data_IF_475667354287
#
_entry.id   IF_475667354287
#
_cell.length_a   1.000
_cell.length_b   1.000
_cell.length_c   1.000
_cell.angle_alpha   90.00
_cell.angle_beta   90.00
_cell.angle_gamma   90.00
#
_symmetry.space_group_name_H-M   'P 1'
#
loop_
_entity.id
_entity.type
_entity.pdbx_description
1 polymer ?
#
# COMPACT_ATOMS: atom_id res chain seq x y z
N UNK A 1 -35.99 -19.91 -1.30
CA UNK A 1 -34.61 -19.25 -0.45
C UNK A 1 -34.43 -17.94 -0.79
N UNK A 2 -34.92 -16.69 0.09
CA UNK A 2 -34.12 -15.60 0.16
C UNK A 2 -32.75 -15.58 -0.14
N UNK A 3 -31.87 -14.92 -1.33
CA UNK A 3 -30.72 -14.73 -1.22
C UNK A 3 -30.49 -13.56 -0.42
N UNK A 4 -29.69 -13.94 0.83
CA UNK A 4 -29.91 -13.18 1.77
C UNK A 4 -28.33 -12.39 0.86
N UNK A 5 -28.70 -11.03 1.55
CA UNK A 5 -27.92 -9.89 0.42
C UNK A 5 -26.47 -9.81 1.58
N UNK A 6 -24.95 -9.24 0.72
CA UNK A 6 -24.14 -9.33 1.39
C UNK A 6 -24.27 -8.30 3.04
N UNK A 7 -23.75 -8.70 4.10
CA UNK A 7 -24.31 -8.13 5.15
C UNK A 7 -23.33 -6.71 5.50
N UNK A 8 -23.88 -6.02 5.67
CA UNK A 8 -23.84 -4.75 5.14
C UNK A 8 -22.78 -4.08 7.31
N UNK A 9 -22.90 -5.06 7.77
CA UNK A 9 -22.61 -4.89 9.09
C UNK A 9 -20.99 -4.75 9.17
N UNK A 10 -20.29 -5.76 8.21
CA UNK A 10 -18.81 -6.19 7.96
C UNK A 10 -18.12 -5.04 7.44
N UNK A 11 -18.96 -3.64 7.06
CA UNK A 11 -18.52 -2.78 5.99
C UNK A 11 -17.82 -1.88 6.94
N UNK A 12 -18.19 -1.79 8.00
CA UNK A 12 -17.32 -0.43 8.47
C UNK A 12 -16.41 -0.92 9.31
N UNK A 13 -16.33 -2.07 10.42
CA UNK A 13 -15.10 -3.05 10.40
C UNK A 13 -13.53 -2.75 9.86
N UNK A 14 -14.83 -3.33 8.17
CA UNK A 14 -13.35 -3.57 7.22
C UNK A 14 -12.87 -2.27 7.03
N UNK A 15 -14.02 -0.95 6.66
CA UNK A 15 -13.26 0.46 6.33
C UNK A 15 -12.43 0.84 7.30
N UNK A 16 -12.95 0.44 8.50
CA UNK A 16 -11.92 1.67 10.01
C UNK A 16 -10.86 1.08 10.17
N UNK A 17 -10.74 -0.72 9.98
CA UNK A 17 -9.26 -1.05 10.35
C UNK A 17 -8.15 -0.92 9.13
N UNK A 18 -8.95 -1.12 7.70
CA UNK A 18 -8.52 -1.02 6.40
C UNK A 18 -7.54 0.85 6.54
N UNK A 19 -8.22 1.51 6.67
CA UNK A 19 -7.70 3.27 7.17
C UNK A 19 -6.73 3.19 7.79
N UNK A 20 -6.37 2.60 9.06
CA UNK A 20 -5.49 2.54 9.63
C UNK A 20 -4.15 2.72 9.57
N UNK A 21 -3.73 2.19 8.64
CA UNK A 21 -2.36 2.43 8.10
C UNK A 21 -2.30 3.80 7.09
N UNK A 22 -2.98 4.06 6.17
CA UNK A 22 -3.04 5.41 5.57
C UNK A 22 -2.73 6.61 6.33
N UNK A 23 -3.86 6.68 7.19
CA UNK A 23 -3.61 7.63 7.90
C UNK A 23 -3.08 8.06 8.89
N UNK A 24 -2.40 7.13 9.50
CA UNK A 24 -0.77 7.06 10.09
C UNK A 24 0.33 7.57 9.46
N UNK A 25 0.44 7.04 8.40
CA UNK A 25 1.38 7.26 7.43
C UNK A 25 1.18 8.51 6.90
N UNK A 26 0.52 9.27 6.40
CA UNK A 26 -0.13 10.55 5.78
C UNK A 26 0.03 11.66 6.95
N UNK A 27 -0.68 11.27 8.44
CA UNK A 27 -0.48 12.36 9.37
C UNK A 27 0.47 12.58 9.96
N UNK A 28 1.64 11.27 9.80
CA UNK A 28 3.53 11.87 10.25
C UNK A 28 3.77 12.60 9.09
N UNK A 29 3.83 12.75 7.97
CA UNK A 29 4.74 13.52 6.92
C UNK A 29 4.52 14.93 7.64
N UNK A 30 3.21 15.65 8.34
CA UNK A 30 3.36 16.55 9.20
C UNK A 30 4.31 16.85 10.50
N UNK A 31 4.70 15.59 10.78
CA UNK A 31 4.61 15.55 12.51
C UNK A 31 6.38 15.37 12.45
N UNK A 32 7.24 15.38 11.30
CA UNK A 32 8.68 15.01 11.32
C UNK A 32 9.42 16.27 11.52
N UNK A 33 8.61 17.29 10.94
CA UNK A 33 9.01 18.44 11.94
C UNK A 33 9.13 19.34 13.58
N UNK A 34 8.40 18.95 14.15
CA UNK A 34 7.74 18.81 15.01
C UNK A 34 8.20 18.21 16.10
N UNK A 35 8.50 16.64 15.09
CA UNK A 35 9.29 15.86 16.48
C UNK A 35 10.63 15.76 16.52
N UNK A 36 11.14 16.48 15.22
CA UNK A 36 12.55 16.93 15.29
C UNK A 36 13.32 17.72 16.27
N UNK A 37 12.36 18.52 16.03
CA UNK A 37 12.25 19.90 17.07
C UNK A 37 12.59 19.35 18.45
N UNK A 38 11.31 18.71 19.19
CA UNK A 38 11.14 18.21 20.02
C UNK A 38 12.15 17.30 20.87
N UNK A 39 12.83 16.47 19.64
CA UNK A 39 14.52 15.92 20.43
C UNK A 39 15.57 15.81 19.87
N UNK A 40 15.51 17.46 19.27
CA UNK A 40 16.85 18.20 18.96
C UNK A 40 17.66 17.24 18.05
N UNK A 41 16.93 16.58 16.79
CA UNK A 41 17.62 15.47 16.21
C UNK A 41 17.44 16.46 14.52
N UNK A 42 18.07 16.20 13.56
CA UNK A 42 18.06 16.21 11.91
C UNK A 42 16.85 15.50 11.44
N UNK A 43 16.55 16.08 10.29
CA UNK A 43 15.53 15.02 9.71
C UNK A 43 15.96 14.01 8.87
N UNK A 44 17.28 13.88 8.87
CA UNK A 44 17.54 12.28 8.24
C UNK A 44 17.16 10.92 10.06
N UNK A 45 17.29 11.75 10.87
CA UNK A 45 16.89 10.83 11.78
C UNK A 45 15.52 10.78 11.99
N UNK A 46 14.74 11.78 11.61
CA UNK A 46 13.22 11.46 11.59
C UNK A 46 12.63 10.94 10.89
N UNK A 47 13.22 10.71 9.65
CA UNK A 47 12.85 9.78 8.49
C UNK A 47 12.97 8.24 8.78
N UNK A 48 13.68 7.93 9.86
CA UNK A 48 13.16 6.63 10.70
C UNK A 48 12.32 6.07 10.98
N UNK A 49 11.05 7.10 11.26
CA UNK A 49 10.09 6.84 11.55
C UNK A 49 8.97 6.51 10.73
N UNK A 50 9.31 7.32 9.81
CA UNK A 50 8.30 6.90 7.94
C UNK A 50 8.95 5.09 7.86
N UNK A 51 10.42 4.75 7.52
CA UNK A 51 10.61 4.21 7.52
C UNK A 51 10.58 2.73 7.96
N UNK A 52 10.85 2.79 9.69
CA UNK A 52 10.18 1.88 10.42
C UNK A 52 8.67 1.14 10.19
N UNK A 53 7.83 1.90 10.21
CA UNK A 53 6.82 1.72 10.06
C UNK A 53 6.07 1.17 8.76
N UNK A 54 7.38 1.62 7.40
CA UNK A 54 7.43 1.07 5.59
C UNK A 54 7.52 -0.71 5.81
N UNK A 55 8.87 -0.63 6.70
CA UNK A 55 9.76 -1.70 6.49
C UNK A 55 9.09 -2.74 7.17
N UNK A 56 8.19 -3.07 8.97
CA UNK A 56 7.58 -3.54 9.68
C UNK A 56 6.29 -3.81 8.72
N UNK A 57 5.77 -2.87 7.97
CA UNK A 57 4.42 -2.59 7.32
C UNK A 57 4.44 -3.87 5.55
N UNK A 58 5.81 -3.84 5.70
CA UNK A 58 5.58 -4.65 3.93
C UNK A 58 6.04 -6.13 4.82
N UNK A 59 7.26 -6.16 5.43
CA UNK A 59 6.79 -7.67 6.44
C UNK A 59 5.65 -8.22 6.65
N UNK A 60 5.23 -7.32 7.69
CA UNK A 60 3.87 -7.94 8.48
C UNK A 60 2.69 -8.21 7.38
N UNK A 61 2.38 -7.70 6.53
CA UNK A 61 1.15 -7.62 5.76
C UNK A 61 1.41 -9.43 4.97
N UNK A 62 2.56 -10.30 4.54
CA UNK A 62 1.86 -11.66 4.05
C UNK A 62 1.96 -12.23 5.21
N UNK A 63 2.86 -11.86 6.70
CA UNK A 63 3.17 -12.42 7.90
C UNK A 63 1.65 -12.14 8.16
N UNK A 64 0.98 -11.28 8.25
CA UNK A 64 -0.50 -10.88 8.85
C UNK A 64 -1.37 -11.81 8.06
N UNK A 65 -1.14 -11.76 6.56
CA UNK A 65 -1.99 -12.69 5.80
C UNK A 65 -1.57 -14.16 6.44
N UNK A 66 -1.11 -14.59 6.21
CA UNK A 66 -0.63 -15.96 6.28
C UNK A 66 -1.30 -16.36 7.80
N UNK A 67 -1.12 -15.84 9.09
CA UNK A 67 -2.04 -15.99 9.94
C UNK A 67 -3.39 -15.62 9.73
N UNK A 68 -3.74 -14.81 9.11
CA UNK A 68 -5.28 -14.18 8.98
C UNK A 68 -5.58 -16.01 8.10
N UNK A 69 -5.22 -16.21 7.36
CA UNK A 69 -5.85 -17.61 6.81
C UNK A 69 -5.87 -18.60 7.49
N UNK A 70 -4.49 -19.12 8.70
CA UNK A 70 -4.67 -20.01 9.49
C UNK A 70 -5.36 -20.18 10.82
N UNK A 71 -5.72 -18.75 11.22
CA UNK A 71 -6.38 -18.23 12.77
C UNK A 71 -7.60 -17.71 12.63
N UNK A 72 -7.54 -17.63 11.32
CA UNK A 72 -9.20 -16.51 11.13
C UNK A 72 -9.28 -15.42 11.13
N UNK A 73 -10.26 -14.43 10.54
CA UNK A 73 -9.83 -12.94 9.82
C UNK A 73 -10.18 -12.13 11.34
N UNK A 74 -11.14 -12.82 11.80
CA UNK A 74 -11.86 -11.64 13.03
C UNK A 74 -10.55 -11.56 14.02
N UNK A 75 -9.86 -12.87 14.58
CA UNK A 75 -8.84 -12.89 15.62
C UNK A 75 -8.04 -12.33 15.11
N UNK A 76 -7.51 -12.04 14.13
CA UNK A 76 -6.06 -11.12 13.58
C UNK A 76 -6.63 -10.16 13.54
N UNK A 77 -7.85 -9.51 13.25
CA UNK A 77 -8.35 -8.34 13.13
C UNK A 77 -8.53 -7.76 14.56
N UNK A 78 -8.93 -8.33 15.61
CA UNK A 78 -8.61 -7.98 16.81
C UNK A 78 -7.69 -7.84 17.42
N UNK A 79 -6.65 -8.64 17.22
CA UNK A 79 -5.24 -8.66 17.78
C UNK A 79 -4.27 -7.25 17.18
N UNK A 80 -4.35 -7.22 16.17
CA UNK A 80 -3.57 -6.25 14.85
C UNK A 80 -4.21 -4.84 15.33
N UNK A 81 -5.65 -4.44 15.27
CA UNK A 81 -6.26 -3.05 15.95
C UNK A 81 -5.70 -3.04 16.98
N UNK A 82 -5.46 -3.91 18.50
CA UNK A 82 -5.30 -3.72 19.17
C UNK A 82 -3.87 -3.22 19.66
N UNK A 83 -3.24 -3.77 18.47
CA UNK A 83 -1.41 -3.60 18.66
C UNK A 83 -1.47 -2.25 18.44
N UNK A 84 -2.31 -1.98 17.31
CA UNK A 84 -2.30 -0.09 17.38
C UNK A 84 -2.67 1.06 18.10
N UNK A 85 -3.71 0.42 18.85
CA UNK A 85 -3.84 1.17 19.90
C UNK A 85 -2.71 1.12 21.12
N UNK A 86 -2.16 -0.24 21.38
CA UNK A 86 -1.14 0.14 22.17
C UNK A 86 0.34 0.80 21.39
N UNK A 87 0.11 0.52 20.07
CA UNK A 87 1.25 0.98 19.47
C UNK A 87 1.71 2.86 19.65
N UNK A 88 0.23 3.31 19.69
CA UNK A 88 -0.52 4.88 19.70
C UNK A 88 -0.28 5.12 21.24
N UNK A 89 -0.23 4.54 22.03
CA UNK A 89 -0.15 5.05 23.71
C UNK A 89 1.43 5.14 23.58
N UNK A 90 2.06 3.85 23.19
CA UNK A 90 3.74 4.05 23.34
C UNK A 90 4.40 5.26 22.42
N UNK A 91 3.59 5.70 21.52
CA UNK A 91 4.29 6.63 20.70
C UNK A 91 3.73 7.94 20.92
N UNK A 92 2.76 8.18 21.98
CA UNK A 92 2.26 9.57 23.08
C UNK A 92 2.81 9.65 24.10
N UNK A 93 3.32 8.63 24.66
CA UNK A 93 4.37 8.82 25.55
C UNK A 93 5.84 8.45 25.36
N UNK A 94 6.36 8.52 24.73
CA UNK A 94 7.50 8.64 23.87
C UNK A 94 8.80 8.94 24.38
N UNK A 95 9.66 8.87 25.83
CA UNK A 95 10.52 9.43 25.79
C UNK A 95 11.98 9.44 25.08
N UNK A 96 12.01 8.79 23.93
CA UNK A 96 13.18 8.68 23.02
C UNK A 96 12.62 8.48 21.73
N UNK A 97 13.32 9.11 20.69
CA UNK A 97 13.41 8.85 18.95
C UNK A 97 13.61 7.00 19.24
N UNK A 98 14.12 6.42 19.84
CA UNK A 98 14.57 4.73 19.60
C UNK A 98 12.80 4.12 19.84
N UNK A 99 12.45 4.93 21.05
CA UNK A 99 11.03 4.22 21.81
C UNK A 99 10.00 4.77 20.62
N UNK A 100 10.38 5.52 19.97
CA UNK A 100 9.36 5.89 19.02
C UNK A 100 9.20 5.43 17.86
N UNK A 101 10.15 5.14 17.28
CA UNK A 101 10.77 3.90 16.20
C UNK A 101 9.82 2.55 16.46
N UNK A 102 10.04 2.26 17.79
CA UNK A 102 9.47 0.71 17.88
C UNK A 102 8.47 1.01 18.32
N UNK A 103 7.31 2.11 18.75
CA UNK A 103 6.65 2.28 18.27
C UNK A 103 5.86 1.99 17.04
N UNK A 104 6.42 3.12 16.00
CA UNK A 104 5.95 2.91 14.99
C UNK A 104 6.16 1.46 14.05
N UNK A 105 7.05 0.79 14.49
CA UNK A 105 7.29 -0.79 13.85
C UNK A 105 6.24 -1.49 14.43
N UNK A 106 6.00 -1.52 15.97
CA UNK A 106 4.71 -1.75 16.61
C UNK A 106 3.34 -1.53 15.69
N UNK A 107 3.00 -0.54 15.25
CA UNK A 107 1.88 0.03 14.94
C UNK A 107 1.97 -0.18 13.07
N UNK A 108 3.27 -0.84 12.12
CA UNK A 108 2.95 -1.48 11.05
C UNK A 108 2.51 -2.72 11.00
N UNK A 109 2.98 -3.65 12.53
CA UNK A 109 2.57 -4.91 11.98
C UNK A 109 1.50 -5.10 12.65
N UNK A 110 0.72 -3.84 13.53
CA UNK A 110 -0.95 -3.92 13.98
C UNK A 110 -1.29 -3.88 12.48
N UNK A 111 -1.33 -2.45 12.14
CA UNK A 111 -2.37 -1.80 10.47
C UNK A 111 -2.07 -3.39 9.72
N UNK A 112 -1.15 -4.02 9.67
CA UNK A 112 -1.10 -5.12 8.90
C UNK A 112 -2.07 -6.19 8.55
N UNK A 113 -2.62 -6.22 9.81
CA UNK A 113 -3.35 -7.61 10.08
C UNK A 113 -4.98 -7.10 9.14
N UNK A 114 -5.32 -5.87 9.55
CA UNK A 114 -7.13 -5.38 9.18
C UNK A 114 -7.04 -5.59 7.40
N UNK A 115 -6.51 -5.29 6.57
CA UNK A 115 -6.93 -5.51 4.75
C UNK A 115 -6.66 -6.97 4.67
N UNK A 116 -5.80 -7.90 4.63
CA UNK A 116 -5.65 -9.48 4.54
C UNK A 116 -6.80 -9.84 5.40
N UNK A 117 -7.38 -9.45 6.45
CA UNK A 117 -8.73 -10.15 7.26
C UNK A 117 -10.04 -9.16 6.21
N UNK A 118 -9.96 -8.30 6.11
CA UNK A 118 -11.11 -7.84 5.26
C UNK A 118 -10.96 -8.35 3.95
N UNK A 119 -10.22 -8.70 3.20
CA UNK A 119 -10.36 -9.87 1.69
C UNK A 119 -10.46 -10.77 2.40
N UNK A 120 -9.99 -11.88 3.45
CA UNK A 120 -10.99 -13.35 3.83
C UNK A 120 -12.26 -13.25 3.72
N UNK A 121 -12.69 -12.01 4.88
CA UNK A 121 -13.84 -11.57 5.41
C UNK A 121 -14.98 -11.50 3.89
N UNK A 122 -14.98 -10.51 2.73
CA UNK A 122 -15.34 -10.72 1.76
C UNK A 122 -15.67 -11.72 1.41
N UNK A 123 -14.43 -13.00 0.97
CA UNK A 123 -14.64 -13.93 0.36
C UNK A 123 -15.44 -14.77 1.01
N UNK A 124 -15.44 -15.28 2.61
CA UNK A 124 -16.09 -15.94 3.21
C UNK A 124 -17.60 -15.52 2.71
N UNK A 125 -17.79 -14.10 2.70
CA UNK A 125 -19.76 -13.72 3.01
C UNK A 125 -20.30 -14.14 1.35
N UNK A 126 -18.92 -13.69 0.39
CA UNK A 126 -19.49 -14.05 -0.90
C UNK A 126 -19.73 -15.72 -1.30
N UNK A 127 -19.11 -16.17 -0.36
CA UNK A 127 -19.25 -17.80 -0.61
C UNK A 127 -20.57 -18.12 -0.07
N UNK A 128 -20.58 -17.62 1.13
CA UNK A 128 -21.87 -17.72 2.30
C UNK A 128 -23.59 -17.06 1.13
N UNK A 129 -23.35 -15.84 0.07
CA UNK A 129 -24.37 -15.10 -0.38
C UNK A 129 -24.51 -16.15 -1.82
N UNK A 130 -23.75 -16.84 -2.19
CA UNK A 130 -23.35 -17.02 -3.44
C UNK A 130 -22.87 -15.90 -4.86
N UNK A 131 -22.71 -14.23 -3.85
CA UNK A 131 -22.71 -12.96 -5.22
C UNK A 131 -21.01 -13.60 -5.56
N UNK A 132 -20.87 -13.64 -6.75
CA UNK A 132 -19.39 -14.34 -7.37
C UNK A 132 -18.80 -12.69 -7.13
N UNK A 133 -18.77 -11.68 -7.03
CA UNK A 133 -18.02 -10.49 -7.19
C UNK A 133 -18.44 -9.22 -6.03
N UNK A 134 -17.84 -9.03 -5.04
CA UNK A 134 -17.93 -7.99 -3.98
C UNK A 134 -17.43 -6.29 -4.57
N UNK A 135 -17.63 -6.30 -5.84
CA UNK A 135 -16.98 -5.67 -6.66
C UNK A 135 -17.26 -4.22 -5.71
N UNK A 136 -18.53 -3.50 -5.13
CA UNK A 136 -18.97 -2.11 -3.96
C UNK A 136 -18.23 -2.35 -3.01
N UNK A 137 -18.24 -3.59 -2.16
CA UNK A 137 -17.36 -3.56 -1.05
C UNK A 137 -15.54 -3.08 -1.36
N UNK A 138 -15.53 -3.64 -2.02
CA UNK A 138 -13.93 -3.63 -2.81
C UNK A 138 -13.46 -2.20 -3.19
N UNK A 139 -14.97 -1.39 -3.82
CA UNK A 139 -14.67 -0.05 -3.97
C UNK A 139 -14.70 1.10 -3.04
N UNK A 140 -15.50 0.36 -1.92
CA UNK A 140 -15.77 1.35 -0.69
C UNK A 140 -14.62 1.47 0.11
N UNK A 141 -13.60 0.06 0.23
CA UNK A 141 -12.14 0.07 1.05
C UNK A 141 -11.53 0.80 0.08
N UNK A 142 -11.23 0.68 -1.22
CA UNK A 142 -10.51 1.61 -1.58
C UNK A 142 -10.58 3.14 -1.75
N UNK A 143 -12.17 3.60 -2.08
CA UNK A 143 -11.89 5.23 -2.01
C UNK A 143 -11.68 5.77 -0.51
N UNK A 144 -12.41 4.54 0.36
CA UNK A 144 -11.85 5.12 2.41
C UNK A 144 -10.31 5.33 2.11
N UNK A 145 -9.79 4.67 1.76
CA UNK A 145 -8.14 4.36 1.63
C UNK A 145 -7.60 6.00 1.18
N UNK A 146 -8.18 6.09 -0.33
CA UNK A 146 -7.75 7.40 -1.08
C UNK A 146 -8.40 8.69 -0.29
N UNK A 147 -9.19 8.32 0.01
CA UNK A 147 -9.86 10.00 0.86
C UNK A 147 -9.17 10.38 2.15
N UNK A 148 -8.68 8.99 3.06
CA UNK A 148 -8.04 9.08 4.43
C UNK A 148 -6.29 9.71 3.98
N UNK A 149 -5.59 9.24 3.02
CA UNK A 149 -4.50 9.23 2.39
C UNK A 149 -4.72 10.85 2.07
N UNK A 150 -5.63 11.48 1.57
CA UNK A 150 -5.77 13.26 0.93
C UNK A 150 -5.98 13.92 2.36
N UNK A 151 -6.68 13.48 3.08
CA UNK A 151 -7.10 13.96 4.49
C UNK A 151 -6.26 13.93 5.68
N UNK A 152 -5.08 13.30 5.49
CA UNK A 152 -4.53 12.41 6.30
C UNK A 152 -3.71 13.89 6.91
N UNK A 153 -2.73 14.46 6.16
CA UNK A 153 -1.98 15.82 6.55
C UNK A 153 -2.56 16.92 6.95
N UNK A 154 -4.12 17.01 6.24
CA UNK A 154 -4.37 18.01 7.04
C UNK A 154 -5.32 17.61 8.79
N UNK A 155 -5.77 16.72 9.11
CA UNK A 155 -6.33 16.15 10.17
C UNK A 155 -4.90 16.15 11.26
N UNK A 156 -3.38 15.81 10.75
CA UNK A 156 -2.17 15.44 11.16
C UNK A 156 -1.95 17.30 11.88
N UNK A 157 -2.19 18.07 10.71
CA UNK A 157 -1.77 19.72 11.25
C UNK A 157 -2.34 20.06 12.34
N UNK A 158 -4.04 19.46 11.93
CA UNK A 158 -5.04 20.19 13.26
C UNK A 158 -4.46 19.70 14.46
N UNK A 159 -4.54 18.50 14.57
CA UNK A 159 -4.20 17.42 15.55
C UNK A 159 -2.92 17.87 16.70
N UNK A 160 -1.90 18.50 15.83
CA UNK A 160 -0.66 18.91 15.96
C UNK A 160 -0.71 20.18 16.61
N UNK A 161 -1.46 21.13 15.39
CA UNK A 161 -2.09 22.96 16.23
C UNK A 161 -3.01 22.51 17.86
N UNK A 162 -3.92 21.63 17.96
CA UNK A 162 -4.77 21.37 19.20
C UNK A 162 -3.69 21.06 20.63
N UNK A 163 -2.70 20.63 20.71
CA UNK A 163 -1.97 19.36 21.45
C UNK A 163 -0.82 19.02 21.28
N UNK A 164 0.18 19.41 20.33
CA UNK A 164 1.42 19.00 19.48
C UNK A 164 1.46 17.65 18.76
N UNK A 165 2.53 17.16 18.50
CA UNK A 165 2.89 15.73 17.80
C UNK A 165 2.16 14.71 18.38
N UNK A 166 1.96 14.86 19.76
CA UNK A 166 1.64 13.73 20.54
C UNK A 166 0.63 13.31 20.21
N UNK A 167 -0.48 13.90 20.20
CA UNK A 167 -1.83 13.52 19.55
C UNK A 167 -2.01 13.09 17.91
N UNK A 168 -0.76 12.64 17.19
CA UNK A 168 -1.00 12.21 16.27
C UNK A 168 -0.60 11.20 16.48
N UNK A 169 -0.42 9.88 17.87
CA UNK A 169 -0.38 8.97 18.01
C UNK A 169 -1.47 8.46 18.89
N UNK A 170 -1.75 9.72 19.94
CA UNK A 170 -3.00 9.41 20.86
C UNK A 170 -4.18 8.95 20.07
N UNK A 171 -4.37 9.71 18.88
CA UNK A 171 -5.74 9.17 18.26
C UNK A 171 -5.77 7.73 17.78
N UNK A 172 -5.08 6.98 17.80
CA UNK A 172 -4.98 5.54 17.47
C UNK A 172 -5.17 4.46 18.25
N UNK A 173 -5.48 5.39 19.91
CA UNK A 173 -6.23 4.77 21.01
C UNK A 173 -7.55 4.77 20.83
N UNK A 174 -8.34 5.73 20.39
CA UNK A 174 -10.04 5.72 20.32
C UNK A 174 -10.58 5.14 19.02
N UNK A 175 -9.61 5.39 17.91
CA UNK A 175 -10.07 4.63 16.51
C UNK A 175 -9.42 3.15 16.75
N UNK A 176 -8.63 2.08 17.64
CA UNK A 176 -8.30 0.99 17.56
C UNK A 176 -9.48 0.65 18.58
N UNK A 177 -10.07 1.33 19.99
CA UNK A 177 -11.07 0.89 20.39
C UNK A 177 -12.24 0.94 19.89
N UNK A 178 -12.56 1.55 18.97
CA UNK A 178 -13.82 2.20 17.57
C UNK A 178 -13.71 0.42 17.15
N UNK A 179 -12.18 0.32 16.39
CA UNK A 179 -12.08 -1.18 15.26
C UNK A 179 -12.52 -2.16 16.29
N UNK A 180 -11.72 -2.58 17.55
CA UNK A 180 -12.03 -4.14 18.53
C UNK A 180 -13.18 -3.84 18.71
N UNK A 181 -14.27 -2.81 19.52
CA UNK A 181 -15.86 -3.03 19.27
C UNK A 181 -16.39 -3.53 18.16
N UNK A 182 -16.21 -2.88 17.11
CA UNK A 182 -16.84 -2.89 15.94
C UNK A 182 -16.61 -4.22 15.87
N UNK A 183 -15.38 -4.99 15.67
CA UNK A 183 -14.87 -6.31 14.59
C UNK A 183 -15.81 -7.14 16.18
N UNK A 184 -15.12 -6.73 17.52
CA UNK A 184 -15.90 -7.67 18.14
C UNK A 184 -17.67 -8.19 18.52
N UNK A 185 -18.58 -6.88 17.89
CA UNK A 185 -19.56 -7.51 17.73
C UNK A 185 -20.03 -8.25 15.98
N UNK A 186 -19.55 -7.07 15.51
CA UNK A 186 -20.11 -7.65 13.96
C UNK A 186 -19.19 -8.43 12.94
N UNK A 187 -17.92 -8.41 13.38
CA UNK A 187 -17.16 -9.62 12.90
C UNK A 187 -17.79 -11.16 13.14
N UNK A 188 -17.95 -12.10 12.17
CA UNK A 188 -18.37 -13.61 12.35
C UNK A 188 -16.95 -14.16 13.41
N UNK A 189 -17.19 -14.87 14.03
CA UNK A 189 -16.62 -15.97 14.87
C UNK A 189 -16.09 -17.27 14.13
N UNK A 190 -17.11 -17.44 13.18
CA UNK A 190 -16.74 -18.47 12.15
C UNK A 190 -16.62 -18.22 11.12
N UNK A 191 -15.48 -18.07 10.08
CA UNK A 191 -14.82 -18.28 8.75
C UNK A 191 -14.93 -19.41 8.28
N UNK A 192 -15.60 -19.05 7.29
CA UNK A 192 -15.14 -20.48 5.70
C UNK A 192 -13.58 -20.16 5.90
N UNK A 193 -13.13 -21.71 5.43
CA UNK A 193 -12.00 -21.84 4.88
C UNK A 193 -10.93 -21.78 5.56
N UNK A 194 -10.78 -21.54 6.79
CA UNK A 194 -9.83 -21.55 8.05
C UNK A 194 -9.25 -22.84 8.13
N UNK A 195 -7.60 -22.96 7.40
CA UNK A 195 -6.92 -23.99 7.93
C UNK A 195 -6.57 -24.25 9.28
N UNK A 196 -7.33 -24.87 9.94
CA UNK A 196 -6.65 -25.18 11.84
C UNK A 196 -5.59 -26.28 11.86
N UNK A 197 -4.65 -25.80 12.04
CA UNK A 197 -3.56 -27.11 12.49
C UNK A 197 -2.47 -26.91 11.47
N UNK A 198 -2.57 -25.95 10.41
CA UNK A 198 -0.93 -25.86 9.97
C UNK A 198 0.18 -25.20 11.16
N UNK A 199 1.17 -25.87 10.75
CA UNK A 199 2.09 -25.24 11.46
C UNK A 199 2.29 -23.93 10.36
N UNK A 200 3.41 -22.64 11.31
CA UNK A 200 3.93 -22.03 11.24
C UNK A 200 5.20 -21.91 10.52
N UNK A 201 5.82 -21.55 9.41
CA UNK A 201 7.25 -21.84 9.13
C UNK A 201 7.78 -20.40 9.55
N UNK A 202 7.90 -20.68 10.71
CA UNK A 202 8.88 -19.23 11.25
C UNK A 202 10.64 -19.32 10.79
N UNK A 203 11.00 -19.99 10.39
CA UNK A 203 12.37 -19.93 9.37
C UNK A 203 12.05 -19.68 8.40
N UNK A 204 11.12 -19.99 7.29
CA UNK A 204 10.30 -19.05 6.12
C UNK A 204 10.28 -17.55 6.43
N UNK A 205 9.55 -17.31 7.20
CA UNK A 205 9.05 -16.04 7.96
C UNK A 205 10.56 -15.40 8.38
N UNK A 206 11.24 -15.30 8.67
CA UNK A 206 12.73 -14.94 9.00
C UNK A 206 13.48 -14.53 8.06
N UNK A 207 13.24 -15.79 6.49
CA UNK A 207 14.17 -15.32 5.39
C UNK A 207 13.38 -14.73 4.83
N UNK A 208 12.30 -14.55 4.43
CA UNK A 208 11.89 -13.70 3.63
C UNK A 208 11.92 -12.03 4.23
N UNK A 209 11.39 -11.87 5.80
CA UNK A 209 12.00 -10.49 6.40
C UNK A 209 13.33 -9.97 6.04
N UNK A 210 14.32 -10.94 6.31
CA UNK A 210 15.70 -10.57 6.36
C UNK A 210 16.11 -10.43 4.91
N UNK A 211 15.25 -11.06 3.94
CA UNK A 211 15.71 -10.40 2.35
C UNK A 211 14.91 -9.26 1.83
N UNK A 212 13.67 -8.49 2.44
CA UNK A 212 12.82 -7.79 2.50
C UNK A 212 13.71 -6.15 2.77
N UNK A 213 14.01 -6.68 3.96
CA UNK A 213 14.44 -5.96 4.96
C UNK A 213 16.13 -5.42 4.17
N UNK A 214 16.77 -6.34 4.01
CA UNK A 214 18.07 -5.95 3.11
C UNK A 214 17.68 -5.06 2.00
N UNK A 215 17.24 -5.66 0.97
CA UNK A 215 16.65 -5.22 0.43
C UNK A 215 15.93 -3.55 -0.05
N UNK A 216 15.03 -3.30 0.89
CA UNK A 216 14.37 -2.33 1.35
C UNK A 216 15.32 -1.23 2.23
N UNK A 217 16.51 -1.48 2.65
CA UNK A 217 17.40 -0.73 3.54
C UNK A 217 18.45 -0.29 2.28
N UNK A 218 18.65 -1.21 1.53
CA UNK A 218 19.11 -0.49 0.46
C UNK A 218 19.13 0.45 -0.22
N UNK A 219 17.61 0.11 -0.86
CA UNK A 219 17.07 1.48 -1.53
C UNK A 219 16.63 2.64 -0.99
N UNK A 220 15.93 2.81 0.35
CA UNK A 220 16.37 3.96 1.27
C UNK A 220 17.53 4.50 1.08
N UNK A 221 18.86 3.78 1.31
CA UNK A 221 19.99 4.29 1.36
C UNK A 221 21.00 3.90 0.92
N UNK A 222 21.15 4.13 -0.69
CA UNK A 222 21.98 3.72 -1.55
C UNK A 222 23.49 4.30 -1.34
N UNK A 223 23.97 3.29 -0.91
CA UNK A 223 25.78 3.21 -1.18
C UNK A 223 26.38 2.49 -1.78
N UNK A 224 27.95 3.10 -1.79
CA UNK A 224 28.31 1.49 -2.42
C UNK A 224 29.00 1.19 -1.32
N UNK A 225 28.95 1.28 -0.35
CA UNK A 225 29.52 0.76 1.11
C UNK A 225 28.54 0.00 1.48
N UNK A 226 27.67 -0.52 0.90
CA UNK A 226 26.17 -1.03 1.46
C UNK A 226 25.78 -2.12 0.45
N UNK A 227 26.71 -2.22 -0.96
CA UNK A 227 26.53 -3.36 -1.55
C UNK A 227 26.71 -4.27 -1.47
N UNK A 228 27.04 -4.95 -0.30
CA UNK A 228 26.65 -6.48 0.46
C UNK A 228 24.90 -6.35 0.99
N UNK A 229 24.48 -5.32 0.92
CA UNK A 229 22.94 -5.23 1.71
C UNK A 229 22.01 -6.41 0.21
N UNK A 230 22.26 -5.83 -1.06
CA UNK A 230 21.85 -6.12 -2.06
C UNK A 230 22.11 -7.98 -2.58
N UNK A 231 23.68 -8.06 -1.78
CA UNK A 231 24.09 -9.22 -2.44
C UNK A 231 23.22 -10.33 -1.14
N UNK A 232 23.08 -9.75 0.52
CA UNK A 232 22.32 -10.37 1.23
C UNK A 232 20.68 -10.55 1.16
N UNK A 233 20.29 -9.60 0.60
CA UNK A 233 19.17 -10.42 0.19
C UNK A 233 18.83 -11.33 -1.16
N UNK A 234 19.56 -11.48 -2.45
CA UNK A 234 19.64 -12.22 -3.28
C UNK A 234 20.25 -13.62 -2.46
N UNK A 235 20.88 -13.82 -1.36
CA UNK A 235 21.18 -14.89 -0.21
C UNK A 235 20.37 -15.16 0.19
N UNK A 236 19.67 -14.51 0.80
CA UNK A 236 18.03 -14.81 1.76
C UNK A 236 16.97 -15.11 1.20
N UNK A 237 16.86 -14.62 -0.19
CA UNK A 237 15.75 -14.99 -1.51
C UNK A 237 15.63 -16.02 -1.85
N UNK A 238 17.18 -16.25 -2.23
CA UNK A 238 17.56 -17.65 -2.90
C UNK A 238 17.53 -19.07 -1.22
N UNK A 239 17.93 -18.63 -0.35
CA UNK A 239 17.41 -19.79 0.77
C UNK A 239 16.27 -19.54 1.34
N UNK A 240 15.37 -18.49 1.03
CA UNK A 240 14.27 -18.88 1.27
C UNK A 240 13.42 -19.60 0.20
N UNK A 241 13.52 -19.28 -0.83
CA UNK A 241 13.13 -19.85 -2.32
C UNK A 241 13.16 -21.65 -2.29
N UNK A 242 14.47 -21.72 -1.95
CA UNK A 242 14.83 -22.92 -1.49
C UNK A 242 14.68 -23.69 -0.15
N UNK A 243 13.80 -23.19 0.67
CA UNK A 243 13.01 -23.44 1.98
C UNK A 243 11.71 -23.88 1.48
N UNK A 244 11.24 -22.82 0.58
CA UNK A 244 9.74 -22.95 0.54
C UNK A 244 9.68 -24.36 -0.91
N UNK A 245 10.31 -24.15 -1.40
CA UNK A 245 10.04 -25.66 -2.56
C UNK A 245 10.37 -26.82 -1.78
N UNK A 246 10.69 -27.25 -0.35
CA UNK A 246 11.39 -28.54 0.18
C UNK A 246 10.31 -28.48 1.09
N UNK A 247 9.68 -27.36 1.72
CA UNK A 247 8.45 -27.47 3.15
C UNK A 247 7.48 -28.12 2.31
N UNK A 248 6.76 -29.29 3.43
CA UNK A 248 5.56 -29.63 3.64
C UNK A 248 4.69 -28.23 3.68
N UNK A 249 4.44 -27.80 4.73
CA UNK A 249 3.57 -26.44 4.87
C UNK A 249 4.25 -24.76 4.56
N UNK A 250 4.71 -24.24 3.70
CA UNK A 250 5.61 -23.34 3.30
C UNK A 250 4.77 -21.98 3.89
N UNK A 251 5.34 -20.81 4.26
CA UNK A 251 5.06 -19.34 4.40
C UNK A 251 4.15 -18.94 2.96
N UNK A 252 4.89 -19.03 2.10
CA UNK A 252 4.38 -18.65 0.67
C UNK A 252 4.51 -20.00 -0.29
N UNK A 253 3.63 -20.63 -0.73
CA UNK A 253 3.99 -21.81 -1.62
C UNK A 253 4.21 -21.33 -2.61
N UNK A 254 6.03 -21.45 -3.03
CA UNK A 254 6.11 -21.07 -4.27
C UNK A 254 5.82 -22.06 -5.57
N UNK A 255 5.42 -23.09 -5.49
CA UNK A 255 5.07 -23.77 -6.25
C UNK A 255 3.90 -23.70 -6.90
N UNK A 256 2.79 -23.36 -5.98
CA UNK A 256 1.28 -22.73 -5.95
C UNK A 256 1.54 -21.52 -6.68
N UNK A 257 2.30 -20.76 -6.45
CA UNK A 257 2.75 -19.14 -6.90
C UNK A 257 2.97 -19.41 -8.41
N UNK A 258 4.30 -20.14 -8.14
CA UNK A 258 5.25 -20.37 -10.09
C UNK A 258 3.95 -20.97 -10.72
N UNK A 259 3.23 -22.14 -10.32
CA UNK A 259 2.27 -22.58 -11.11
C UNK A 259 0.78 -21.19 -11.54
N UNK A 260 0.67 -19.69 -10.94
CA UNK A 260 -0.60 -19.22 -11.23
C UNK A 260 0.55 -17.96 -12.24
N UNK A 261 0.33 -18.12 -13.20
CA UNK A 261 0.78 -16.71 -13.92
C UNK A 261 0.11 -15.75 -13.92
N UNK A 262 -1.36 -15.51 -13.59
CA UNK A 262 -1.97 -14.53 -13.51
C UNK A 262 -1.80 -13.79 -12.42
N UNK A 263 -1.67 -14.22 -11.65
CA UNK A 263 -1.05 -14.15 -9.88
C UNK A 263 -0.02 -13.40 -9.90
N UNK A 264 1.13 -14.10 -10.34
CA UNK A 264 1.98 -13.23 -10.79
C UNK A 264 2.31 -11.94 -11.34
N UNK A 265 1.93 -12.41 -12.42
CA UNK A 265 1.52 -10.63 -13.34
C UNK A 265 0.65 -9.79 -12.35
N UNK A 266 -0.39 -9.69 -11.22
CA UNK A 266 -1.29 -9.02 -10.66
C UNK A 266 -0.34 -8.52 -9.83
N UNK A 267 1.07 -9.52 -9.48
CA UNK A 267 1.88 -8.60 -8.10
C UNK A 267 2.36 -7.62 -8.68
N UNK A 268 3.35 -8.39 -10.41
CA UNK A 268 3.80 -7.66 -10.80
C UNK A 268 3.74 -6.10 -11.33
N UNK A 269 1.92 -5.98 -11.86
CA UNK A 269 1.95 -4.84 -12.54
C UNK A 269 1.39 -4.03 -11.52
N UNK A 270 1.13 -4.68 -10.03
CA UNK A 270 0.99 -3.89 -8.49
C UNK A 270 2.67 -3.07 -8.34
N UNK A 271 3.44 -3.38 -8.69
CA UNK A 271 4.87 -3.30 -8.29
C UNK A 271 4.84 -1.68 -9.25
N UNK A 272 4.71 -2.76 -10.54
CA UNK A 272 4.81 -0.84 -11.73
C UNK A 272 4.26 -0.24 -11.57
N UNK A 273 2.76 0.00 -10.91
CA UNK A 273 2.00 1.00 -11.25
C UNK A 273 2.42 2.04 -9.99
N UNK A 274 2.92 0.97 -8.21
CA UNK A 274 3.31 1.51 -7.39
C UNK A 274 4.59 2.70 -7.67
N UNK A 275 5.38 2.24 -8.54
CA UNK A 275 6.75 2.68 -8.93
C UNK A 275 6.74 4.28 -9.63
N UNK A 276 5.52 3.71 -10.24
CA UNK A 276 5.00 5.24 -11.25
C UNK A 276 4.09 6.08 -11.03
N UNK A 277 3.16 5.80 -10.12
CA UNK A 277 2.56 6.59 -9.33
C UNK A 277 3.14 7.37 -8.47
N UNK A 278 4.35 6.53 -7.52
CA UNK A 278 4.84 7.38 -6.29
C UNK A 278 5.99 8.05 -7.12
N UNK A 279 6.67 7.69 -7.99
CA UNK A 279 7.42 8.55 -8.60
C UNK A 279 6.75 9.93 -9.11
N UNK A 280 6.26 9.28 -10.23
CA UNK A 280 5.61 10.48 -10.57
C UNK A 280 4.68 11.84 -8.98
N UNK A 281 3.91 10.99 -7.95
CA UNK A 281 3.67 12.16 -7.08
C UNK A 281 5.18 12.43 -6.57
N UNK A 282 5.95 12.12 -5.98
CA UNK A 282 7.10 12.40 -4.88
C UNK A 282 8.06 13.43 -6.16
N UNK A 283 8.43 12.84 -7.14
CA UNK A 283 9.12 13.75 -8.40
C UNK A 283 8.98 14.65 -8.70
N UNK A 284 7.21 14.96 -9.16
CA UNK A 284 6.23 16.06 -9.69
C UNK A 284 6.62 16.99 -8.41
N UNK A 285 5.97 16.79 -7.68
CA UNK A 285 6.63 17.75 -6.22
C UNK A 285 7.82 18.70 -5.87
N UNK A 286 8.55 17.65 -5.51
CA UNK A 286 9.87 18.36 -5.16
C UNK A 286 10.60 19.08 -6.98
N UNK A 287 10.20 18.56 -7.83
CA UNK A 287 10.24 20.02 -9.06
C UNK A 287 9.37 20.90 -8.68
N UNK A 288 8.15 20.87 -8.52
CA UNK A 288 7.06 22.37 -8.32
C UNK A 288 7.96 22.71 -7.25
N UNK A 289 8.48 22.36 -5.98
CA UNK A 289 9.23 23.02 -5.17
C UNK A 289 10.47 23.44 -5.76
N UNK A 290 11.26 22.58 -6.21
CA UNK A 290 12.53 23.48 -6.52
C UNK A 290 12.71 23.94 -7.89
N UNK A 291 12.39 23.21 -8.94
CA UNK A 291 12.03 24.16 -10.28
C UNK A 291 11.59 25.75 -10.97
N UNK A 292 10.21 25.17 -9.70
CA UNK A 292 9.26 26.28 -9.81
C UNK A 292 9.20 27.23 -8.75
N UNK A 293 10.20 26.81 -7.29
CA UNK A 293 10.23 27.79 -6.77
C UNK A 293 8.61 27.87 -5.36
N UNK A 294 8.01 26.86 -5.60
CA UNK A 294 6.70 27.31 -5.20
C UNK A 294 6.74 27.00 -3.70
N UNK A 295 6.15 26.98 -2.50
CA UNK A 295 5.86 26.34 -1.28
C UNK A 295 5.65 25.44 -1.41
N UNK A 296 5.73 24.52 -0.23
CA UNK A 296 5.05 23.23 -0.73
C UNK A 296 3.83 23.09 -0.10
N UNK A 297 3.33 24.01 0.30
CA UNK A 297 1.36 23.90 0.37
C UNK A 297 0.89 23.78 -0.98
N UNK A 298 1.44 25.17 -2.05
CA UNK A 298 1.24 25.39 -3.34
C UNK A 298 1.44 24.13 -4.45
N UNK A 299 2.82 23.48 -4.14
CA UNK A 299 3.02 22.49 -4.59
C UNK A 299 2.07 21.34 -4.08
N UNK A 300 1.29 21.29 -3.30
CA UNK A 300 0.83 20.11 -2.44
C UNK A 300 -0.89 20.53 -3.28
N UNK A 301 -1.43 21.88 -3.52
CA UNK A 301 -2.56 22.82 -3.99
C UNK A 301 -2.59 22.02 -5.58
N UNK A 302 -1.49 21.81 -6.32
CA UNK A 302 -1.15 21.58 -7.29
C UNK A 302 -1.42 19.97 -7.60
N UNK A 303 -1.18 19.13 -7.06
CA UNK A 303 -1.23 18.09 -6.84
C UNK A 303 -2.45 17.26 -5.68
N UNK A 304 -3.31 18.34 -5.32
CA UNK A 304 -4.56 17.61 -4.80
C UNK A 304 -5.73 17.42 -6.25
N UNK A 305 -6.01 17.75 -6.89
CA UNK A 305 -6.36 17.52 -8.20
C UNK A 305 -6.54 16.10 -8.41
N UNK A 306 -5.20 15.69 -8.16
CA UNK A 306 -4.87 13.99 -8.59
C UNK A 306 -5.30 13.09 -7.82
N UNK A 307 -5.33 13.35 -6.67
CA UNK A 307 -6.19 12.57 -4.91
C UNK A 307 -7.85 12.91 -6.10
N UNK A 308 -8.19 13.97 -6.31
CA UNK A 308 -9.96 13.92 -6.24
C UNK A 308 -9.99 12.94 -7.78
N UNK A 309 -9.00 12.88 -8.74
CA UNK A 309 -9.42 12.47 -9.84
C UNK A 309 -9.20 10.66 -9.55
N UNK A 310 -8.38 10.32 -8.53
CA UNK A 310 -8.22 9.16 -8.54
C UNK A 310 -9.46 8.86 -7.85
N UNK A 311 -9.80 9.20 -6.65
CA UNK A 311 -11.96 9.29 -6.25
C UNK A 311 -12.53 9.08 -7.18
N UNK A 312 -12.61 10.39 -7.74
CA UNK A 312 -13.75 10.20 -8.63
C UNK A 312 -13.79 8.77 -9.81
N UNK A 313 -12.61 8.48 -10.62
CA UNK A 313 -12.75 7.37 -11.29
C UNK A 313 -13.00 6.08 -10.38
N UNK A 314 -12.51 6.29 -9.42
CA UNK A 314 -12.83 5.02 -8.67
C UNK A 314 -13.87 4.71 -8.13
N UNK A 315 -14.54 5.88 -7.75
CA UNK A 315 -16.33 5.87 -7.72
C UNK A 315 -17.22 5.70 -8.58
N UNK A 316 -16.71 6.19 -9.82
CA UNK A 316 -17.76 5.68 -11.09
C UNK A 316 -17.36 4.84 -12.05
N UNK A 317 -16.08 4.00 -11.67
CA UNK A 317 -16.03 2.54 -12.43
C UNK A 317 -16.10 1.70 -11.25
N UNK A 318 -16.08 1.92 -9.78
CA UNK A 318 -15.83 0.84 -8.65
C UNK A 318 -17.03 -0.44 -8.94
N UNK A 319 -18.27 -0.13 -9.17
CA UNK A 319 -19.34 -1.46 -9.42
C UNK A 319 -18.89 -1.95 -10.35
N UNK A 320 -18.44 -1.81 -11.60
CA UNK A 320 -18.36 -2.43 -12.83
C UNK A 320 -17.14 -3.29 -12.79
N UNK A 321 -17.33 -4.76 -13.00
CA UNK A 321 -16.39 -5.80 -12.92
C UNK A 321 -15.22 -5.79 -13.88
N UNK A 322 -15.78 -4.93 -14.77
CA UNK A 322 -14.66 -4.50 -16.03
C UNK A 322 -13.32 -4.67 -15.86
N UNK A 323 -12.30 -5.62 -15.42
CA UNK A 323 -10.92 -5.64 -14.80
C UNK A 323 -9.96 -5.54 -15.75
N UNK A 324 -10.28 -6.36 -17.07
CA UNK A 324 -9.15 -5.55 -17.87
C UNK A 324 -9.02 -4.54 -18.89
N UNK A 325 -10.05 -4.14 -19.19
CA UNK A 325 -10.83 -2.37 -19.65
C UNK A 325 -9.66 -1.58 -18.58
N UNK A 326 -10.24 -1.12 -16.99
CA UNK A 326 -9.81 -0.76 -15.72
C UNK A 326 -7.88 -0.62 -16.53
N UNK A 327 -7.66 -1.95 -16.43
CA UNK A 327 -6.31 -1.91 -16.31
C UNK A 327 -5.75 -1.49 -18.16
N UNK A 328 -6.25 -1.73 -18.92
CA UNK A 328 -5.97 -1.48 -20.11
C UNK A 328 -6.01 0.50 -20.51
N UNK A 329 -6.90 0.77 -19.92
CA UNK A 329 -6.99 2.69 -19.65
C UNK A 329 -6.37 3.21 -19.08
N UNK A 330 -6.23 2.32 -17.71
CA UNK A 330 -5.29 3.03 -16.51
C UNK A 330 -3.75 3.04 -17.17
N UNK A 331 -3.34 1.93 -17.79
CA UNK A 331 -1.89 1.86 -18.12
C UNK A 331 -1.82 2.94 -19.39
N UNK A 332 -2.84 2.97 -20.45
CA UNK A 332 -2.55 4.53 -21.48
C UNK A 332 -2.67 5.80 -21.04
N UNK A 333 -3.04 5.60 -19.66
CA UNK A 333 -3.64 6.87 -19.42
C UNK A 333 -2.63 7.50 -18.77
N UNK A 334 -1.77 6.49 -18.32
CA UNK A 334 -0.94 6.72 -17.13
C UNK A 334 0.42 7.20 -18.37
N UNK A 335 0.58 6.31 -19.21
CA UNK A 335 1.71 6.40 -20.35
C UNK A 335 1.47 8.20 -20.73
N UNK A 336 0.13 8.89 -20.87
CA UNK A 336 -0.20 9.96 -21.90
C UNK A 336 0.65 10.92 -20.58
N UNK A 337 0.12 10.98 -19.43
CA UNK A 337 0.49 11.43 -17.99
C UNK A 337 1.76 11.75 -17.80
N UNK A 338 2.50 10.23 -17.92
CA UNK A 338 4.37 10.48 -18.03
C UNK A 338 4.93 11.02 -19.19
N UNK A 339 4.44 10.85 -20.62
CA UNK A 339 4.63 11.39 -21.27
C UNK A 339 4.46 13.13 -21.40
N UNK A 340 3.11 13.51 -20.92
CA UNK A 340 3.34 15.14 -20.46
C UNK A 340 4.33 15.84 -19.39
N UNK A 341 4.75 14.69 -18.61
CA UNK A 341 6.19 15.34 -17.94
C UNK A 341 6.62 16.17 -18.90
N UNK A 342 7.29 15.40 -20.26
CA UNK A 342 8.60 16.06 -21.06
C UNK A 342 8.03 17.33 -21.47
N UNK A 343 6.80 17.75 -21.66
CA UNK A 343 6.29 18.89 -22.12
C UNK A 343 6.64 20.01 -20.83
N UNK A 344 6.70 19.65 -19.08
CA UNK A 344 6.75 20.63 -18.31
C UNK A 344 7.89 20.97 -18.29
N UNK A 345 7.75 22.67 -17.68
CA UNK A 345 8.91 23.63 -17.87
C UNK A 345 9.19 24.48 -16.79
N UNK A 346 10.48 24.71 -16.07
CA UNK A 346 9.92 26.09 -15.15
C UNK A 346 9.10 27.35 -15.46
N UNK A 347 8.82 27.30 -16.59
CA UNK A 347 8.03 28.47 -17.13
C UNK A 347 6.38 28.33 -17.49
N UNK A 348 6.06 26.86 -17.11
CA UNK A 348 4.60 26.41 -17.90
C UNK A 348 3.58 26.52 -17.06
N UNK A 349 2.44 27.13 -18.21
CA UNK A 349 1.03 27.62 -17.46
C UNK A 349 0.71 26.80 -16.55
N UNK A 350 0.02 27.22 -14.97
CA UNK A 350 0.04 26.08 -13.84
C UNK A 350 -1.58 25.13 -14.04
N UNK A 351 -1.90 25.58 -15.02
CA UNK A 351 -3.26 24.91 -15.18
C UNK A 351 -2.58 23.43 -16.27
N UNK A 352 -1.50 23.39 -17.15
CA UNK A 352 -1.16 22.58 -17.39
C UNK A 352 -0.53 21.17 -16.75
N UNK A 353 -0.10 21.83 -15.55
CA UNK A 353 0.93 21.04 -14.12
C UNK A 353 -0.40 20.54 -13.58
N UNK A 354 -1.66 21.20 -13.28
CA UNK A 354 -2.99 20.61 -12.63
C UNK A 354 -3.90 19.79 -13.70
N UNK A 355 -3.44 19.66 -14.73
CA UNK A 355 -4.07 18.84 -15.95
C UNK A 355 -3.51 17.39 -16.18
N UNK A 356 -2.01 17.84 -15.83
CA UNK A 356 -0.88 16.79 -16.10
C UNK A 356 -1.15 16.06 -14.53
N UNK A 357 -0.73 16.29 -13.10
CA UNK A 357 -1.81 15.58 -12.13
C UNK A 357 -3.19 15.05 -12.41
N UNK A 358 -4.10 15.67 -12.70
CA UNK A 358 -5.60 14.95 -12.68
C UNK A 358 -5.30 13.79 -14.02
N UNK A 359 -4.60 14.01 -15.02
CA UNK A 359 -4.31 13.01 -15.51
C UNK A 359 -3.64 11.70 -15.13
N UNK A 360 -2.76 11.56 -14.26
CA UNK A 360 -1.76 10.84 -13.30
C UNK A 360 -2.92 10.44 -12.36
N UNK A 361 -4.13 11.01 -12.04
CA UNK A 361 -4.56 10.27 -11.01
C UNK A 361 -5.51 9.36 -11.21
N UNK A 362 -6.16 9.13 -12.88
CA UNK A 362 -6.96 8.33 -13.19
C UNK A 362 -6.32 6.99 -13.59
N UNK A 363 -5.05 6.83 -13.64
CA UNK A 363 -4.40 5.25 -13.13
C UNK A 363 -4.77 4.96 -11.83
N UNK A 364 -4.44 5.84 -11.26
CA UNK A 364 -4.07 5.67 -9.25
C UNK A 364 -5.31 4.64 -8.97
N UNK A 365 -6.64 4.98 -9.21
CA UNK A 365 -7.94 4.88 -9.19
C UNK A 365 -8.19 3.61 -9.77
N UNK A 366 -7.93 3.80 -11.16
CA UNK A 366 -8.26 2.39 -12.15
C UNK A 366 -7.36 1.51 -11.76
N UNK A 367 -6.54 1.27 -11.81
CA UNK A 367 -5.26 0.09 -11.45
C UNK A 367 -5.13 -0.48 -10.45
N UNK A 368 -5.30 0.26 -9.34
CA UNK A 368 -5.21 -0.44 -7.70
C UNK A 368 -6.45 -0.75 -7.68
N UNK A 369 -7.77 -0.36 -7.60
CA UNK A 369 -8.97 -1.23 -7.68
C UNK A 369 -8.87 -2.50 -8.37
N UNK A 370 -8.91 -2.11 -9.28
CA UNK A 370 -8.04 -3.49 -10.90
C UNK A 370 -7.60 -4.60 -10.36
N UNK A 371 -6.50 -4.01 -9.79
CA UNK A 371 -5.26 -5.13 -9.46
C UNK A 371 -5.85 -6.13 -8.30
N UNK A 372 -6.83 -4.97 -7.38
CA UNK A 372 -7.64 -5.85 -6.29
C UNK A 372 -8.47 -6.96 -6.54
N UNK A 373 -9.48 -6.31 -7.59
CA UNK A 373 -10.15 -7.34 -8.07
C UNK A 373 -9.79 -8.65 -9.00
N UNK A 374 -8.62 -8.49 -9.67
CA UNK A 374 -7.66 -9.53 -10.03
C UNK A 374 -7.09 -10.34 -9.06
N UNK A 375 -6.86 -9.84 -8.06
CA UNK A 375 -6.41 -10.95 -7.37
C UNK A 375 -7.34 -11.69 -6.67
N UNK A 376 -8.59 -11.30 -6.37
CA UNK A 376 -9.47 -11.84 -5.88
C UNK A 376 -10.45 -13.03 -6.35
N UNK A 377 -9.99 -12.37 -7.69
CA UNK A 377 -10.74 -13.80 -8.73
C UNK A 377 -9.52 -14.48 -9.44
N UNK A 378 -7.87 -14.57 -9.08
CA UNK A 378 -7.35 -15.43 -9.19
C UNK A 378 -6.24 -16.63 -8.22
N UNK A 379 -6.59 -15.32 -7.09
CA UNK A 379 -6.42 -15.91 -5.62
C UNK A 379 -6.65 -16.74 -5.48
N UNK A 380 -5.81 -18.44 -5.05
CA UNK A 380 -6.71 -19.56 -3.98
C UNK A 380 -7.57 -18.74 -3.11
N UNK A 381 -8.68 -19.28 -3.07
CA UNK A 381 -9.60 -18.68 -1.79
C UNK A 381 -8.81 -19.02 -0.77
N UNK A 382 -8.27 -20.50 -0.64
CA UNK A 382 -8.09 -20.68 1.17
C UNK A 382 -6.72 -19.97 1.68
N UNK A 383 -6.35 -19.33 0.86
CA UNK A 383 -5.13 -18.44 0.80
C UNK A 383 -5.18 -16.49 0.46
N UNK A 384 -6.37 -16.37 0.30
CA UNK A 384 -7.07 -15.29 -0.06
C UNK A 384 -5.98 -14.20 0.84
N UNK A 385 -5.84 -13.96 2.35
CA UNK A 385 -5.21 -13.40 3.10
C UNK A 385 -3.88 -13.05 3.04
N UNK A 386 -3.45 -14.51 2.46
CA UNK A 386 -1.44 -14.39 2.36
C UNK A 386 -1.33 -13.51 1.25
N UNK A 387 -2.30 -13.96 -0.45
CA UNK A 387 -2.13 -13.27 -1.19
C UNK A 387 -2.17 -12.17 -1.11
N UNK A 388 -3.26 -11.16 -0.59
CA UNK A 388 -3.81 -9.78 -0.04
C UNK A 388 -2.76 -9.26 0.36
N UNK A 389 -1.95 -10.11 1.43
CA UNK A 389 -0.85 -9.21 2.31
C UNK A 389 0.43 -9.05 1.11
N UNK A 390 0.43 -10.09 0.09
CA UNK A 390 1.59 -9.98 -0.83
C UNK A 390 1.24 -9.15 -1.56
N UNK A 391 0.52 -8.91 -1.95
CA UNK A 391 -0.27 -7.10 -3.35
C UNK A 391 0.11 -6.40 -2.33
N UNK A 392 -0.25 -5.72 -1.21
CA UNK A 392 -0.07 -4.71 -0.47
C UNK A 392 1.52 -4.53 0.03
N UNK A 393 2.60 -5.72 0.58
CA UNK A 393 4.01 -5.51 -0.05
C UNK A 393 4.44 -5.22 -1.40
N UNK A 394 3.35 -5.72 -2.43
CA UNK A 394 4.12 -5.21 -3.88
C UNK A 394 3.90 -3.32 -3.44
N UNK A 395 2.80 -2.80 -3.16
CA UNK A 395 3.19 -1.49 -3.27
C UNK A 395 4.02 -0.92 -2.20
N UNK A 396 4.32 -1.15 -1.05
CA UNK A 396 5.51 -0.62 -0.38
C UNK A 396 6.79 -0.97 -1.04
N UNK A 397 7.04 -2.34 -1.90
CA UNK A 397 8.53 -2.17 -2.48
C UNK A 397 8.22 -0.95 -4.19
N UNK A 398 7.40 -0.93 -4.48
CA UNK A 398 6.77 -0.24 -5.54
C UNK A 398 7.45 1.35 -5.10
N UNK A 399 6.98 1.69 -3.84
CA UNK A 399 6.60 3.45 -3.45
C UNK A 399 8.38 3.50 -2.74
N UNK A 400 9.07 2.08 -2.42
CA UNK A 400 10.98 2.29 -2.24
C UNK A 400 11.61 2.60 -3.45
N UNK A 401 11.15 1.71 -4.50
CA UNK A 401 11.88 1.89 -5.72
C UNK A 401 11.40 3.43 -6.20
N UNK A 402 10.92 3.57 -6.35
CA UNK A 402 10.06 5.28 -6.56
C UNK A 402 10.90 6.35 -5.99
N UNK A 403 11.24 6.25 -4.63
CA UNK A 403 11.97 6.94 -4.27
C UNK A 403 13.66 6.67 -4.34
N UNK A 404 14.08 5.65 -4.23
CA UNK A 404 15.26 5.56 -5.10
C UNK A 404 15.87 6.19 -6.72
N UNK A 405 14.46 6.12 -7.67
CA UNK A 405 14.47 6.20 -8.66
C UNK A 405 14.42 8.17 -8.52
N UNK A 406 14.23 8.55 -7.90
CA UNK A 406 13.70 10.06 -7.68
C UNK A 406 14.92 10.31 -7.27
N UNK A 407 15.34 9.80 -6.15
CA UNK A 407 16.94 9.75 -5.50
C UNK A 407 18.39 10.12 -6.72
N UNK A 408 18.35 9.09 -7.56
CA UNK A 408 19.10 8.69 -8.58
C UNK A 408 19.04 9.94 -9.41
N UNK A 409 17.40 10.42 -10.04
CA UNK A 409 17.16 11.56 -10.90
C UNK A 409 17.73 12.82 -10.49
N UNK A 410 17.38 13.37 -9.69
CA UNK A 410 17.33 14.58 -8.91
C UNK A 410 18.76 14.17 -7.47
N UNK A 411 19.70 13.87 -8.29
CA UNK A 411 21.38 14.09 -6.89
C UNK A 411 21.63 15.23 -6.75
N UNK A 412 21.32 16.09 -7.77
CA UNK A 412 21.71 17.78 -7.64
C UNK A 412 20.55 18.59 -7.66
N UNK A 413 19.50 18.23 -7.11
CA UNK A 413 18.44 19.08 -6.98
C UNK A 413 17.08 18.21 -8.21
N UNK A 414 15.68 18.51 -8.08
CA UNK A 414 14.63 18.30 -8.64
C UNK A 414 14.17 19.30 -10.12
N UNK A 415 15.36 18.96 -10.71
CA UNK A 415 15.90 20.17 -11.93
C UNK A 415 14.66 19.64 -13.05
N UNK A 416 15.09 20.37 -14.05
CA UNK A 416 14.00 19.84 -15.09
C UNK A 416 14.33 19.00 -16.02
N UNK A 417 15.31 19.00 -16.24
CA UNK A 417 16.27 18.06 -17.14
C UNK A 417 16.34 16.66 -16.39
N UNK A 418 16.27 16.71 -14.89
CA UNK A 418 16.14 15.57 -14.04
C UNK A 418 14.74 14.79 -14.04
N UNK A 419 13.77 15.91 -14.58
CA UNK A 419 12.47 15.25 -14.36
C UNK A 419 12.04 14.74 -15.49
N UNK A 420 12.29 15.28 -16.63
CA UNK A 420 12.59 14.57 -17.95
C UNK A 420 13.06 13.05 -18.19
N UNK A 421 14.42 13.31 -17.24
CA UNK A 421 15.02 11.68 -17.36
C UNK A 421 14.14 10.62 -16.61
N UNK A 422 13.66 10.91 -15.83
CA UNK A 422 12.82 10.48 -14.97
C UNK A 422 12.10 9.78 -15.80
N UNK A 423 11.05 11.08 -15.83
CA UNK A 423 10.01 10.54 -17.01
C UNK A 423 10.25 9.59 -17.98
N UNK A 424 11.38 9.59 -18.65
CA UNK A 424 11.57 8.81 -19.90
C UNK A 424 11.91 7.44 -18.64
N UNK A 425 12.45 7.04 -17.60
CA UNK A 425 12.71 5.83 -16.80
C UNK A 425 10.70 5.20 -16.39
N UNK A 426 10.03 6.47 -16.34
CA UNK A 426 8.73 5.78 -16.03
C UNK A 426 7.86 5.88 -17.48
N UNK A 427 8.57 6.29 -18.21
CA UNK A 427 7.79 5.65 -19.87
C UNK A 427 8.36 4.28 -19.74
N UNK A 428 9.35 3.56 -19.76
CA UNK A 428 9.91 1.74 -19.85
C UNK A 428 8.99 1.25 -18.83
N UNK A 429 9.13 2.05 -17.58
CA UNK A 429 8.26 1.12 -16.76
C UNK A 429 6.79 1.07 -16.88
N UNK A 430 6.20 1.74 -17.19
CA UNK A 430 5.08 1.59 -17.74
C UNK A 430 4.56 1.46 -18.90
N UNK A 431 5.22 0.87 -20.00
CA UNK A 431 5.16 0.42 -21.15
C UNK A 431 5.33 -1.05 -20.67
N UNK A 432 6.48 -1.15 -19.77
CA UNK A 432 6.26 -2.67 -19.35
C UNK A 432 4.85 -3.58 -18.57
N UNK A 433 4.26 -2.23 -18.14
CA UNK A 433 3.14 -2.12 -17.35
C UNK A 433 1.93 -2.85 -18.06
N UNK A 434 1.70 -1.86 -19.15
CA UNK A 434 0.91 -2.61 -20.61
C UNK A 434 1.11 -3.72 -21.24
N UNK A 435 2.16 -4.03 -21.45
CA UNK A 435 2.70 -4.95 -22.07
C UNK A 435 2.20 -6.26 -21.11
N UNK A 436 2.72 -6.65 -19.92
CA UNK A 436 2.18 -7.53 -18.60
C UNK A 436 0.71 -7.62 -18.95
N UNK A 437 0.21 -6.76 -18.85
CA UNK A 437 -1.77 -6.15 -19.17
C UNK A 437 -2.17 -6.80 -20.14
N UNK A 438 -1.76 -6.54 -21.20
CA UNK A 438 -1.94 -6.91 -22.66
C UNK A 438 -2.29 -8.51 -23.13
N UNK A 439 -0.94 -9.24 -22.35
CA UNK A 439 0.10 -10.13 -22.54
C UNK A 439 -1.53 -11.82 -21.71
N UNK A 440 -1.79 -10.49 -20.89
CA UNK A 440 -2.04 -11.61 -19.79
C UNK A 440 -3.65 -12.15 -19.96
N UNK A 441 -3.80 -13.12 -20.21
CA UNK A 441 -5.51 -13.54 -21.16
C UNK A 441 -6.43 -13.77 -19.54
N UNK A 442 -5.90 -14.12 -18.96
CA UNK A 442 -6.86 -14.84 -17.93
C UNK A 442 -7.68 -13.55 -17.53
N UNK A 443 -7.56 -11.84 -17.90
CA UNK A 443 -8.40 -10.99 -17.45
C UNK A 443 -9.13 -10.91 -17.98
N UNK A 444 -9.49 -11.86 -19.72
CA UNK A 444 -10.93 -11.51 -20.39
C UNK A 444 -11.80 -12.49 -19.39
N UNK A 445 -11.56 -13.79 -18.43
CA UNK A 445 -12.45 -14.43 -17.82
C UNK A 445 -13.18 -13.39 -16.86
N UNK A 446 -12.78 -12.37 -15.96
CA UNK A 446 -12.57 -12.02 -15.23
C UNK A 446 -14.05 -10.67 -15.52
N UNK A 447 -15.36 -10.75 -15.24
CA UNK A 447 -16.43 -9.76 -14.88
C UNK A 447 -17.28 -9.86 -16.46
N UNK A 448 -17.22 -11.29 -16.58
CA UNK A 448 -18.08 -11.83 -17.91
C UNK A 448 -19.31 -12.81 -17.37
N UNK A 449 -20.48 -11.90 -17.72
CA UNK A 449 -21.37 -13.10 -17.00
C UNK A 449 -21.75 -14.96 -17.82
N UNK A 450 -21.10 -15.77 -16.89
CA UNK A 450 -21.91 -16.94 -17.15
C UNK A 450 -22.78 -17.29 -17.44
#
# INVERSE_FOLDING_TARGET
>A
MSSAGFDRKLIAPMILGSILNPINSSMLAVALIPIGAAFGIPPSQTAWLVTGLYLATAVGQPVMGKLVDTYGPRRLYLIGTALVGIAGLMGALAPSLGFLIASRVLLGFGTSAAYPASMSLIRSEADRTGQESPTGVLSALSIANQVIAVIGPTLGGVLIGLGGWHLIFTINVPLSIACVVLGWFWLPRRATGVRTGQRLDYAGIGLFAAMLVSLMVFLMLPAVSRLYLPVLAVGFGAAFAWRELRTLEPFIDLRVLGGNAPLLATYARQVLSFVVSYSFLYGFAQWLEESRSLSASAAGLVLLPMSGAAIVITAITGRRAWVRGKLVAGSIILLLAVSGLQLAQAGSALWLLIALGITAGFPQGLNGLANQNALYHQADPARIGSSAGLLRTGTYLGALMAAAANATFFKTGATTTGLHHLSFFLLITTSLLLLITLLDRSLHQIGRPT
#
